data_IF_276564652952
#
_entry.id   IF_276564652952
#
_cell.length_a   1.000
_cell.length_b   1.000
_cell.length_c   1.000
_cell.angle_alpha   90.00
_cell.angle_beta   90.00
_cell.angle_gamma   90.00
#
_symmetry.space_group_name_H-M   'P 1'
#
loop_
_entity.id
_entity.type
_entity.pdbx_description
1 polymer ?
#
# COMPACT_ATOMS: atom_id res chain seq x y z
N UNK A 1 -65.56 -26.97 40.64
CA UNK A 1 -65.25 -26.02 41.30
C UNK A 1 -63.71 -25.86 41.30
N UNK A 2 -63.04 -25.10 40.08
CA UNK A 2 -61.70 -24.88 40.68
C UNK A 2 -61.86 -23.59 39.80
N UNK A 3 -61.31 -22.34 39.97
CA UNK A 3 -61.28 -21.18 39.25
C UNK A 3 -59.59 -20.67 39.08
N UNK A 4 -59.49 -20.67 37.74
CA UNK A 4 -57.86 -20.67 37.26
C UNK A 4 -57.44 -18.78 37.33
N UNK A 5 -56.84 -18.56 37.79
CA UNK A 5 -56.34 -17.00 38.24
C UNK A 5 -55.63 -16.35 36.85
N UNK A 6 -56.16 -15.37 35.93
CA UNK A 6 -55.60 -14.73 34.87
C UNK A 6 -54.15 -14.13 35.62
N UNK A 7 -53.24 -14.55 34.55
CA UNK A 7 -51.75 -13.97 34.31
C UNK A 7 -52.07 -13.01 33.31
N UNK A 8 -51.84 -11.91 34.57
CA UNK A 8 -51.41 -10.83 33.81
C UNK A 8 -50.13 -10.04 32.81
N UNK A 9 -50.91 -9.97 31.52
CA UNK A 9 -49.47 -9.74 30.30
C UNK A 9 -48.81 -8.95 30.90
N UNK A 10 -47.76 -8.58 31.46
CA UNK A 10 -46.98 -7.17 31.87
C UNK A 10 -46.10 -7.00 30.96
N UNK A 11 -46.61 -5.63 30.20
CA UNK A 11 -46.20 -4.85 29.35
C UNK A 11 -44.52 -4.73 29.66
N UNK A 12 -43.73 -4.60 29.12
CA UNK A 12 -42.39 -4.32 29.35
C UNK A 12 -42.17 -2.83 28.95
N UNK A 13 -41.90 -1.83 29.55
CA UNK A 13 -41.83 -0.45 29.09
C UNK A 13 -40.09 -0.43 28.56
N UNK A 14 -40.56 0.13 27.01
CA UNK A 14 -39.16 0.38 26.12
C UNK A 14 -38.40 1.73 26.95
N UNK A 15 -37.79 1.39 27.78
CA UNK A 15 -37.00 2.70 28.14
C UNK A 15 -36.58 3.40 27.00
N UNK A 16 -36.84 4.35 26.54
CA UNK A 16 -36.10 5.60 25.50
C UNK A 16 -34.64 5.79 26.38
N UNK A 17 -33.26 5.95 25.80
CA UNK A 17 -32.20 6.59 25.79
C UNK A 17 -32.16 7.96 26.42
N UNK A 18 -31.74 8.28 27.00
CA UNK A 18 -31.57 10.07 27.74
C UNK A 18 -31.19 10.46 26.57
N UNK A 19 -31.96 11.69 26.32
CA UNK A 19 -31.42 12.37 24.86
C UNK A 19 -29.92 12.44 24.75
N UNK A 20 -29.34 13.04 26.01
CA UNK A 20 -27.60 13.36 26.07
C UNK A 20 -27.11 11.99 26.05
N UNK A 21 -26.99 10.73 26.54
CA UNK A 21 -26.39 9.66 25.79
C UNK A 21 -26.58 9.74 24.20
N UNK A 22 -27.67 9.90 23.53
CA UNK A 22 -27.15 9.95 21.69
C UNK A 22 -26.19 11.29 21.64
N UNK A 23 -26.85 12.48 22.21
CA UNK A 23 -25.94 13.65 21.62
C UNK A 23 -24.39 13.28 21.91
N UNK A 24 -23.72 12.33 22.89
CA UNK A 24 -22.55 12.14 23.29
C UNK A 24 -21.94 10.99 22.48
N UNK A 25 -22.55 10.01 22.30
CA UNK A 25 -22.18 9.47 21.21
C UNK A 25 -22.28 9.43 20.06
N UNK A 26 -22.84 10.31 19.11
CA UNK A 26 -22.70 11.01 18.19
C UNK A 26 -21.69 12.27 18.22
N UNK A 27 -21.41 12.91 19.63
CA UNK A 27 -19.99 13.50 19.21
C UNK A 27 -18.69 12.56 19.36
N UNK A 28 -18.80 11.52 20.23
CA UNK A 28 -17.66 10.97 19.89
C UNK A 28 -17.75 9.73 18.53
N UNK A 29 -18.46 9.86 18.13
CA UNK A 29 -18.59 9.40 16.54
C UNK A 29 -17.85 10.35 15.83
N UNK A 30 -18.11 11.22 16.03
CA UNK A 30 -17.75 12.64 15.03
C UNK A 30 -16.30 12.78 14.87
N UNK A 31 -15.65 12.56 16.16
CA UNK A 31 -14.82 12.59 16.57
C UNK A 31 -13.70 11.57 15.99
N UNK A 32 -13.88 10.71 15.98
CA UNK A 32 -13.55 9.41 15.54
C UNK A 32 -13.52 9.60 14.29
N UNK A 33 -14.71 9.19 13.52
CA UNK A 33 -14.51 9.44 12.01
C UNK A 33 -13.22 10.85 11.27
N UNK A 34 -13.47 12.36 12.41
CA UNK A 34 -12.35 12.87 11.88
C UNK A 34 -11.29 12.82 11.91
N UNK A 35 -10.74 11.93 13.42
CA UNK A 35 -9.59 11.42 13.39
C UNK A 35 -8.99 10.00 12.34
N UNK A 36 -9.74 9.67 10.98
CA UNK A 36 -9.35 8.33 10.55
C UNK A 36 -9.61 9.16 9.06
N UNK A 37 -10.58 10.32 9.22
CA UNK A 37 -9.94 10.82 7.76
C UNK A 37 -8.78 11.95 7.65
N UNK A 38 -8.10 12.02 8.63
CA UNK A 38 -6.91 13.07 8.98
C UNK A 38 -5.79 12.32 8.15
N UNK A 39 -5.65 10.86 8.46
CA UNK A 39 -4.47 10.05 7.67
C UNK A 39 -4.34 9.95 6.58
N UNK A 40 -5.71 10.19 5.95
CA UNK A 40 -5.67 9.79 4.23
C UNK A 40 -5.45 11.05 3.85
N UNK A 41 -5.92 12.11 4.06
CA UNK A 41 -5.40 13.48 3.51
C UNK A 41 -4.21 13.74 3.87
N UNK A 42 -3.31 13.56 4.72
CA UNK A 42 -1.73 13.87 5.13
C UNK A 42 -1.13 13.12 3.99
N UNK A 43 -1.71 11.47 3.47
CA UNK A 43 -0.75 10.76 2.49
C UNK A 43 -1.00 11.29 0.93
N UNK A 44 -2.57 11.56 0.82
CA UNK A 44 -2.53 11.81 -0.54
C UNK A 44 -1.59 13.43 -0.51
N UNK A 45 -1.51 14.20 0.36
CA UNK A 45 -0.95 15.48 0.14
C UNK A 45 0.78 15.83 0.00
N UNK A 46 1.17 14.44 -0.23
CA UNK A 46 2.76 13.51 -0.24
C UNK A 46 3.07 13.89 -1.51
N UNK A 47 2.13 13.06 -2.15
CA UNK A 47 2.49 13.37 -4.11
C UNK A 47 2.36 14.56 -4.81
N UNK A 48 1.75 14.95 -4.28
CA UNK A 48 1.72 16.87 -5.09
C UNK A 48 3.34 17.56 -4.39
N UNK A 49 3.94 17.91 -4.92
CA UNK A 49 5.36 18.73 -4.72
C UNK A 49 5.11 20.07 -5.22
N UNK A 50 4.30 20.39 -6.04
CA UNK A 50 4.45 21.78 -6.82
C UNK A 50 2.79 21.63 -7.37
N UNK A 51 2.09 23.37 -7.56
CA UNK A 51 0.84 23.62 -8.40
C UNK A 51 1.61 24.01 -9.56
N UNK A 52 2.84 25.03 -8.97
CA UNK A 52 3.73 26.19 -9.83
C UNK A 52 4.95 25.72 -10.53
N UNK A 53 5.21 26.50 -11.13
CA UNK A 53 7.07 26.12 -11.43
C UNK A 53 7.91 26.66 -10.00
N UNK A 54 6.91 28.28 -9.83
CA UNK A 54 7.67 28.81 -8.25
C UNK A 54 7.96 27.72 -6.92
N UNK A 55 6.97 26.72 -7.07
CA UNK A 55 7.10 25.84 -6.03
C UNK A 55 8.40 25.02 -6.17
N UNK A 56 8.89 24.75 -7.00
CA UNK A 56 10.23 24.09 -7.39
C UNK A 56 11.52 24.91 -7.73
N UNK A 57 11.46 26.30 -6.62
CA UNK A 57 12.47 27.18 -6.81
C UNK A 57 13.83 26.67 -6.09
N UNK A 58 13.46 25.90 -5.26
CA UNK A 58 14.25 25.09 -4.15
C UNK A 58 15.27 24.27 -5.15
N UNK A 59 14.74 23.62 -6.39
CA UNK A 59 15.72 23.08 -7.51
C UNK A 59 16.03 24.16 -8.08
N UNK A 60 17.20 23.37 -8.41
CA UNK A 60 17.22 24.62 -9.57
C UNK A 60 17.66 24.62 -10.89
N UNK A 61 16.88 24.79 -11.86
CA UNK A 61 16.46 24.84 -13.45
C UNK A 61 15.73 23.39 -12.97
N UNK A 62 14.38 23.59 -11.97
CA UNK A 62 13.74 22.36 -11.87
C UNK A 62 12.14 23.42 -12.43
N UNK A 63 11.06 22.78 -13.05
CA UNK A 63 9.72 23.20 -12.98
C UNK A 63 8.65 21.97 -12.94
N UNK A 64 7.54 22.72 -12.21
CA UNK A 64 6.54 22.16 -12.87
C UNK A 64 5.67 21.12 -13.25
N UNK A 65 5.74 19.41 -13.41
CA UNK A 65 5.11 18.60 -13.98
C UNK A 65 3.43 18.92 -14.00
N UNK A 66 2.73 19.50 -14.44
CA UNK A 66 1.40 19.43 -14.94
C UNK A 66 0.63 18.45 -14.15
N UNK A 67 0.95 17.07 -15.13
CA UNK A 67 0.39 15.40 -15.10
C UNK A 67 0.52 15.07 -13.69
N UNK A 68 1.94 15.04 -13.07
CA UNK A 68 2.75 14.55 -11.86
C UNK A 68 2.29 15.22 -10.95
N UNK A 69 2.54 16.57 -10.91
CA UNK A 69 2.66 17.63 -9.46
C UNK A 69 3.83 17.46 -8.64
N UNK A 70 5.18 16.81 -9.52
CA UNK A 70 6.03 16.59 -9.53
C UNK A 70 7.17 17.57 -9.78
N UNK A 71 7.97 18.30 -9.27
CA UNK A 71 9.12 19.02 -9.81
C UNK A 71 10.27 18.09 -10.80
N UNK A 72 10.33 18.53 -11.59
CA UNK A 72 10.97 17.96 -12.75
C UNK A 72 12.19 19.10 -13.83
N UNK A 73 13.23 18.35 -13.91
CA UNK A 73 13.69 19.00 -14.32
C UNK A 73 13.48 19.91 -15.67
N UNK A 74 13.80 21.25 -15.43
CA UNK A 74 12.99 22.11 -16.72
C UNK A 74 13.37 22.29 -18.39
N UNK A 75 14.49 21.58 -18.67
CA UNK A 75 15.62 21.53 -19.97
C UNK A 75 14.38 19.99 -20.56
N UNK A 76 13.99 19.01 -19.86
CA UNK A 76 13.45 17.99 -20.66
C UNK A 76 14.06 17.35 -21.17
N UNK A 77 15.65 17.51 -20.80
CA UNK A 77 17.36 16.91 -21.01
C UNK A 77 17.09 15.62 -20.29
N UNK A 78 16.37 14.43 -20.47
CA UNK A 78 16.73 13.37 -19.61
C UNK A 78 18.68 13.51 -19.61
N UNK A 79 19.53 13.70 -19.04
CA UNK A 79 20.30 14.45 -18.44
C UNK A 79 21.57 13.92 -19.07
N UNK A 80 21.88 13.94 -20.46
CA UNK A 80 22.59 13.35 -21.19
C UNK A 80 22.12 12.02 -20.96
N UNK A 81 21.14 11.63 -20.76
CA UNK A 81 20.75 10.54 -19.95
C UNK A 81 20.45 8.71 -20.27
N UNK A 82 21.36 7.79 -19.41
CA UNK A 82 20.80 6.62 -19.78
C UNK A 82 19.28 6.15 -19.59
N UNK A 83 18.09 7.18 -19.17
CA UNK A 83 17.03 7.28 -19.50
C UNK A 83 16.14 6.63 -21.20
N UNK A 84 15.67 5.79 -21.33
CA UNK A 84 15.14 5.30 -22.20
C UNK A 84 13.84 5.04 -21.85
N UNK A 85 12.95 5.21 -23.21
CA UNK A 85 11.47 4.91 -23.56
C UNK A 85 10.55 3.59 -22.39
N UNK A 86 9.60 4.48 -21.91
CA UNK A 86 8.86 3.75 -20.83
C UNK A 86 9.40 3.43 -19.46
N UNK A 87 10.35 4.54 -19.08
CA UNK A 87 10.74 5.00 -17.88
C UNK A 87 12.11 3.45 -17.67
N UNK A 88 12.49 3.25 -18.82
CA UNK A 88 13.62 2.00 -18.15
C UNK A 88 14.96 2.64 -19.17
N UNK A 89 16.33 2.13 -18.05
CA UNK A 89 17.84 2.46 -18.88
C UNK A 89 18.02 2.03 -19.89
N UNK A 90 18.70 3.01 -20.23
CA UNK A 90 18.86 2.69 -21.88
C UNK A 90 20.38 2.51 -22.33
N UNK A 91 20.99 2.90 -21.35
CA UNK A 91 22.76 2.15 -21.46
C UNK A 91 23.14 0.86 -20.96
N UNK A 92 24.39 0.67 -21.15
CA UNK A 92 24.98 -0.47 -20.80
C UNK A 92 25.13 -0.11 -19.12
N UNK A 93 24.54 -1.44 -18.22
CA UNK A 93 24.08 -1.00 -17.29
C UNK A 93 25.63 -1.43 -16.03
N UNK A 94 26.38 -0.55 -15.09
CA UNK A 94 27.44 -0.66 -14.56
C UNK A 94 27.48 -0.33 -13.09
N UNK A 95 25.88 -0.18 -12.77
CA UNK A 95 25.42 -0.58 -10.95
C UNK A 95 24.39 -1.76 -11.26
N UNK A 96 23.99 -2.14 -9.72
CA UNK A 96 22.90 -3.40 -9.70
C UNK A 96 21.34 -2.30 -10.48
N UNK A 97 21.41 -0.79 -9.61
CA UNK A 97 20.46 -0.56 -10.26
C UNK A 97 20.49 0.03 -11.26
N UNK A 98 20.99 0.23 -12.15
CA UNK A 98 20.85 0.57 -13.73
C UNK A 98 20.44 -0.94 -13.92
N UNK A 99 21.30 -2.12 -13.65
CA UNK A 99 21.01 -3.48 -14.23
C UNK A 99 19.13 -3.73 -14.01
N UNK A 100 19.02 -3.43 -13.11
CA UNK A 100 17.15 -3.93 -12.27
C UNK A 100 16.11 -3.06 -13.27
N UNK A 101 16.77 -1.48 -13.48
CA UNK A 101 15.74 -0.29 -14.02
C UNK A 101 15.93 -0.73 -15.76
N UNK A 102 16.89 -1.64 -16.02
CA UNK A 102 16.88 -2.32 -17.31
C UNK A 102 15.87 -2.34 -17.98
N UNK A 103 15.04 -1.78 -19.11
CA UNK A 103 14.31 -3.28 -19.38
C UNK A 103 15.21 -4.35 -20.54
N UNK A 104 14.11 -5.48 -20.35
CA UNK A 104 14.77 -6.28 -20.73
C UNK A 104 14.17 -7.15 -22.01
N UNK A 105 14.25 -7.33 -23.09
CA UNK A 105 13.59 -8.38 -24.02
C UNK A 105 13.76 -9.56 -23.67
N UNK A 106 13.56 -9.84 -22.41
CA UNK A 106 13.62 -11.28 -21.90
C UNK A 106 12.02 -11.70 -22.01
N UNK A 107 11.73 -12.90 -23.13
CA UNK A 107 10.68 -14.19 -23.13
C UNK A 107 10.40 -14.40 -21.86
N UNK A 108 9.30 -14.39 -20.89
CA UNK A 108 9.20 -15.15 -19.93
C UNK A 108 9.08 -16.68 -20.61
N UNK A 109 10.40 -17.59 -20.40
CA UNK A 109 10.39 -18.60 -20.92
C UNK A 109 10.00 -19.52 -19.58
N UNK A 110 8.97 -20.41 -19.72
CA UNK A 110 8.69 -21.48 -18.48
C UNK A 110 9.08 -22.11 -18.02
N UNK A 111 9.77 -22.24 -16.59
CA UNK A 111 10.73 -23.31 -16.16
C UNK A 111 10.42 -24.48 -15.92
N UNK A 112 11.24 -25.64 -16.58
CA UNK A 112 11.46 -26.70 -16.98
C UNK A 112 11.09 -27.90 -15.49
N UNK A 113 9.88 -28.28 -15.02
CA UNK A 113 9.91 -29.03 -13.55
C UNK A 113 10.64 -29.95 -13.92
N UNK A 114 10.85 -30.86 -15.21
CA UNK A 114 11.57 -31.94 -15.41
C UNK A 114 12.90 -32.05 -14.83
N UNK A 115 13.48 -30.86 -14.63
CA UNK A 115 15.00 -30.79 -14.32
C UNK A 115 14.70 -30.75 -12.67
N UNK A 116 13.95 -30.87 -12.18
CA UNK A 116 13.59 -30.86 -10.39
C UNK A 116 13.65 -32.20 -10.19
N UNK A 117 14.86 -33.06 -10.32
CA UNK A 117 15.27 -34.24 -9.92
C UNK A 117 14.76 -34.52 -8.62
N UNK A 118 14.76 -33.77 -7.53
CA UNK A 118 14.88 -33.71 -6.01
C UNK A 118 13.25 -33.51 -5.50
N UNK A 119 12.31 -32.94 -6.67
CA UNK A 119 10.89 -32.35 -6.23
C UNK A 119 9.64 -33.35 -6.57
N UNK A 120 10.78 -34.84 -6.66
CA UNK A 120 9.25 -35.94 -7.10
C UNK A 120 7.75 -35.75 -6.60
N UNK A 121 7.31 -35.03 -5.41
CA UNK A 121 5.90 -35.09 -4.67
C UNK A 121 6.07 -33.49 -4.35
N UNK A 122 6.39 -32.53 -4.69
CA UNK A 122 6.04 -31.41 -4.12
C UNK A 122 6.91 -31.16 -2.39
N UNK A 123 6.98 -31.89 -1.68
CA UNK A 123 7.85 -32.18 -0.53
C UNK A 123 9.26 -31.47 -0.82
N UNK A 124 9.39 -30.12 0.16
CA UNK A 124 10.68 -30.21 0.60
C UNK A 124 11.20 -31.30 1.72
N UNK A 125 13.09 -31.33 0.97
CA UNK A 125 13.46 -32.22 1.85
C UNK A 125 13.64 -31.66 3.62
N UNK A 126 13.48 -32.62 4.54
CA UNK A 126 13.15 -32.35 5.97
C UNK A 126 14.41 -31.59 6.38
N UNK A 127 14.43 -30.07 7.02
CA UNK A 127 15.19 -29.16 7.54
C UNK A 127 16.20 -30.19 8.29
N UNK A 128 17.60 -30.16 8.12
CA UNK A 128 18.47 -30.56 8.91
C UNK A 128 17.88 -30.13 10.42
N UNK A 129 17.95 -31.18 11.55
CA UNK A 129 18.22 -30.89 13.10
C UNK A 129 18.79 -29.94 13.20
N UNK A 130 18.45 -28.87 14.38
CA UNK A 130 19.38 -27.76 14.81
C UNK A 130 20.31 -28.72 15.77
N UNK A 131 21.43 -28.90 14.83
CA UNK A 131 22.39 -29.80 15.85
C UNK A 131 23.25 -30.78 14.33
N UNK A 132 22.66 -31.03 13.80
CA UNK A 132 23.03 -31.78 12.14
C UNK A 132 23.85 -30.72 11.68
N UNK A 133 25.36 -30.35 12.22
CA UNK A 133 26.29 -29.68 11.09
C UNK A 133 27.26 -30.71 10.88
N UNK A 134 26.70 -31.24 9.22
CA UNK A 134 27.60 -31.78 8.47
C UNK A 134 29.14 -31.57 8.68
N UNK A 135 29.80 -31.68 9.74
CA UNK A 135 31.22 -31.73 9.06
C UNK A 135 32.11 -32.23 7.74
N UNK A 136 32.83 -31.38 7.30
CA UNK A 136 33.82 -31.35 5.98
C UNK A 136 34.64 -30.78 7.06
#
# INVERSE_FOLDING_TARGET
MQRQPSSARTRSPTRRPPRALRARLCAALSLALAALASCSVLVERRDRQCATDADCARFPGARCDPGGRVCVPADGVPPAGCDGDDGCYSCAPTTNEQLLNACTDAACRPFDDARLTNLRDGGLPPLPEPGASGGR
#
